data_IF_607513142123
#
_entry.id   IF_607513142123
#
_cell.length_a   1.000
_cell.length_b   1.000
_cell.length_c   1.000
_cell.angle_alpha   90.00
_cell.angle_beta   90.00
_cell.angle_gamma   90.00
#
_symmetry.space_group_name_H-M   'P 1'
#
loop_
_entity.id
_entity.type
_entity.pdbx_description
1 polymer ?
#
# COMPACT_ATOMS: atom_id res chain seq x y z
N UNK A 1 46.91 64.79 -3.28
CA UNK A 1 47.80 63.67 -2.72
C UNK A 1 47.55 62.55 -3.43
N UNK A 2 47.96 62.00 -4.63
CA UNK A 2 49.40 61.33 -4.76
C UNK A 2 48.95 59.91 -4.02
N UNK A 3 49.37 58.89 -4.78
CA UNK A 3 49.57 58.18 -6.44
C UNK A 3 49.34 56.82 -5.72
N UNK A 4 48.65 55.87 -6.63
CA UNK A 4 49.30 55.48 -7.74
C UNK A 4 50.37 53.98 -7.72
N UNK A 5 49.88 53.13 -8.57
CA UNK A 5 51.32 51.76 -8.90
C UNK A 5 51.26 50.77 -8.12
N UNK A 6 51.52 49.88 -8.67
CA UNK A 6 51.93 49.05 -9.83
C UNK A 6 51.92 47.47 -9.60
N UNK A 7 51.60 46.84 -10.73
CA UNK A 7 52.11 45.64 -11.03
C UNK A 7 53.36 44.96 -11.05
N UNK A 8 53.27 43.50 -11.67
CA UNK A 8 53.58 42.81 -12.56
C UNK A 8 53.46 41.43 -12.30
N UNK A 9 52.97 40.45 -12.78
CA UNK A 9 53.06 40.33 -14.22
C UNK A 9 53.95 38.99 -14.37
N UNK A 10 53.86 38.06 -14.72
CA UNK A 10 55.16 37.17 -15.57
C UNK A 10 53.56 36.18 -15.89
N UNK A 11 53.66 35.36 -16.77
CA UNK A 11 53.98 35.30 -18.14
C UNK A 11 53.37 34.19 -19.08
N UNK A 12 52.46 34.53 -19.65
CA UNK A 12 52.75 34.34 -21.55
C UNK A 12 52.59 32.74 -22.03
N UNK A 13 51.59 32.52 -22.49
CA UNK A 13 51.83 31.79 -24.24
C UNK A 13 52.51 30.42 -24.57
N UNK A 14 51.58 29.74 -25.09
CA UNK A 14 52.12 28.39 -25.87
C UNK A 14 51.82 27.40 -26.20
N UNK A 15 50.84 27.89 -27.68
CA UNK A 15 49.93 26.93 -28.34
C UNK A 15 50.57 25.58 -28.65
N UNK A 16 49.29 24.91 -29.26
CA UNK A 16 49.10 23.67 -30.00
C UNK A 16 50.40 22.75 -30.53
N UNK A 17 49.59 21.30 -30.26
CA UNK A 17 49.78 20.79 -31.25
C UNK A 17 49.16 18.83 -30.95
N UNK A 18 48.56 18.43 -31.01
CA UNK A 18 48.76 16.89 -31.80
C UNK A 18 49.06 15.75 -31.37
N UNK A 19 48.93 15.06 -30.04
CA UNK A 19 49.20 13.32 -30.54
C UNK A 19 47.66 12.67 -30.72
N UNK A 20 47.08 12.19 -31.74
CA UNK A 20 46.12 11.61 -31.71
C UNK A 20 46.17 10.21 -31.12
N UNK A 21 45.21 9.32 -30.73
CA UNK A 21 44.75 7.90 -31.00
C UNK A 21 43.61 7.82 -30.71
N UNK A 22 42.68 7.73 -31.65
CA UNK A 22 41.36 6.51 -32.03
C UNK A 22 41.09 6.12 -30.66
N UNK A 23 39.76 5.73 -30.99
CA UNK A 23 38.64 5.02 -30.86
C UNK A 23 37.96 4.85 -29.85
N UNK A 24 36.24 5.00 -30.19
CA UNK A 24 35.71 3.97 -29.81
C UNK A 24 34.51 5.24 -28.47
N UNK A 25 32.96 5.39 -29.42
CA UNK A 25 32.06 5.42 -28.80
C UNK A 25 31.75 4.07 -27.96
N UNK A 26 31.48 4.33 -26.31
CA UNK A 26 31.25 3.86 -25.69
C UNK A 26 30.61 4.11 -24.15
N UNK A 27 30.15 4.54 -24.10
CA UNK A 27 29.37 4.86 -22.14
C UNK A 27 29.35 3.13 -22.09
N UNK A 28 30.89 2.98 -20.74
CA UNK A 28 31.35 1.98 -20.88
C UNK A 28 30.08 1.71 -19.34
N UNK A 29 29.24 0.35 -19.77
CA UNK A 29 28.64 -0.54 -18.89
C UNK A 29 29.96 -0.57 -17.44
N UNK A 30 30.23 0.32 -16.71
CA UNK A 30 31.30 -0.44 -15.52
C UNK A 30 30.15 -1.72 -15.05
N UNK A 31 29.70 -2.55 -15.05
CA UNK A 31 29.21 -3.40 -14.37
C UNK A 31 30.08 -4.19 -12.74
N UNK A 32 29.87 -2.71 -12.06
CA UNK A 32 30.16 -2.91 -10.82
C UNK A 32 29.01 -3.80 -10.11
N UNK A 33 29.43 -4.96 -9.66
CA UNK A 33 28.63 -5.97 -9.00
C UNK A 33 27.70 -5.20 -7.83
N UNK A 34 27.86 -4.25 -7.26
CA UNK A 34 27.21 -3.18 -6.54
C UNK A 34 26.15 -2.84 -7.52
N UNK A 35 25.81 -2.60 -8.55
CA UNK A 35 24.40 -2.28 -9.45
C UNK A 35 23.42 -3.09 -9.51
N UNK A 36 23.72 -4.47 -9.29
CA UNK A 36 22.45 -5.81 -9.53
C UNK A 36 21.88 -5.79 -8.22
N UNK A 37 22.43 -5.66 -7.28
CA UNK A 37 21.68 -5.40 -5.96
C UNK A 37 20.78 -4.58 -5.65
N UNK A 38 21.72 -3.17 -6.63
CA UNK A 38 20.69 -1.82 -5.91
C UNK A 38 19.47 -1.44 -7.11
N UNK A 39 19.34 -2.34 -8.42
CA UNK A 39 18.31 -2.17 -9.45
C UNK A 39 17.73 -3.05 -9.29
N UNK A 40 17.38 -4.29 -8.51
CA UNK A 40 17.51 -5.37 -7.95
C UNK A 40 16.02 -4.75 -6.55
N UNK A 41 16.80 -4.34 -5.68
CA UNK A 41 16.16 -3.84 -4.58
C UNK A 41 15.21 -2.44 -4.92
N UNK A 42 15.22 -2.06 -5.99
CA UNK A 42 14.67 -0.62 -6.31
C UNK A 42 13.33 -1.04 -7.62
N UNK A 43 13.60 -2.22 -8.32
CA UNK A 43 12.81 -2.63 -8.70
C UNK A 43 11.57 -3.32 -8.13
N UNK A 44 12.55 -4.52 -6.95
CA UNK A 44 11.28 -4.75 -6.08
C UNK A 44 10.14 -3.72 -5.16
N UNK A 45 10.95 -2.54 -4.56
CA UNK A 45 10.94 -1.57 -3.56
C UNK A 45 9.57 -0.68 -5.04
N UNK A 46 9.72 -0.52 -6.18
CA UNK A 46 8.63 -0.24 -7.11
C UNK A 46 7.64 -0.95 -7.23
N UNK A 47 7.64 -2.71 -7.56
CA UNK A 47 6.83 -3.33 -7.64
C UNK A 47 6.15 -2.98 -6.90
N UNK A 48 6.44 -3.35 -5.45
CA UNK A 48 6.03 -3.24 -4.06
C UNK A 48 4.81 -2.46 -3.73
N UNK A 49 5.35 -1.21 -3.91
CA UNK A 49 4.75 0.32 -3.67
C UNK A 49 3.59 0.47 -4.58
N UNK A 50 3.32 0.07 -5.93
CA UNK A 50 2.12 -0.12 -6.72
C UNK A 50 1.07 -0.90 -6.57
N UNK A 51 1.48 -2.16 -5.52
CA UNK A 51 0.57 -2.68 -4.93
C UNK A 51 -0.38 -2.50 -4.00
N UNK A 52 -0.01 -1.59 -3.23
CA UNK A 52 -0.40 -1.50 -1.94
C UNK A 52 -0.49 0.23 -2.23
N UNK A 53 -0.20 1.24 -3.22
CA UNK A 53 -1.18 1.77 -3.52
C UNK A 53 -2.17 1.70 -4.62
N UNK A 54 -2.19 0.69 -5.20
CA UNK A 54 -3.58 0.64 -6.08
C UNK A 54 -4.61 0.22 -5.23
N UNK A 55 -4.29 -0.69 -3.86
CA UNK A 55 -5.17 -1.43 -2.99
C UNK A 55 -5.78 0.00 -2.03
N UNK A 56 -4.62 1.01 -2.05
CA UNK A 56 -5.28 2.21 -1.45
C UNK A 56 -5.87 3.27 -2.20
N UNK A 57 -5.65 3.00 -3.02
CA UNK A 57 -6.48 4.10 -4.11
C UNK A 57 -7.84 3.47 -4.77
N UNK A 58 -8.01 2.02 -5.41
CA UNK A 58 -9.38 1.58 -5.04
C UNK A 58 -10.50 1.51 -3.78
N UNK A 59 -9.44 1.83 -2.55
CA UNK A 59 -10.20 1.89 -1.93
C UNK A 59 -10.66 3.34 -0.86
N UNK A 60 -10.22 4.15 -1.24
CA UNK A 60 -10.65 5.53 -1.20
C UNK A 60 -11.91 5.89 -2.53
N UNK A 61 -11.87 5.43 -3.45
CA UNK A 61 -12.87 5.14 -4.66
C UNK A 61 -13.79 4.46 -4.05
N UNK A 62 -14.02 3.77 -3.44
CA UNK A 62 -14.94 2.64 -3.39
C UNK A 62 -15.66 3.64 -2.14
N UNK A 63 -14.61 4.20 -1.03
CA UNK A 63 -15.38 4.30 0.35
C UNK A 63 -15.73 6.09 0.11
N UNK A 64 -15.76 6.67 -0.86
CA UNK A 64 -16.00 8.12 -1.63
C UNK A 64 -17.36 7.75 -1.74
N UNK A 65 -17.95 6.49 -1.56
CA UNK A 65 -19.74 6.14 -2.44
C UNK A 65 -20.26 5.33 -1.27
N UNK A 66 -19.26 5.23 -0.10
CA UNK A 66 -19.80 4.26 1.51
C UNK A 66 -21.06 4.54 1.73
N UNK A 67 -22.19 4.25 2.40
CA UNK A 67 -23.71 4.50 3.06
C UNK A 67 -23.03 4.69 4.51
N UNK A 68 -22.18 4.66 4.97
CA UNK A 68 -22.10 5.52 6.44
C UNK A 68 -21.82 6.75 6.46
N UNK A 69 -22.43 7.58 7.40
CA UNK A 69 -22.41 8.40 7.99
C UNK A 69 -21.29 8.95 9.23
N UNK A 70 -21.00 10.03 8.79
CA UNK A 70 -20.72 10.72 10.42
C UNK A 70 -19.11 9.99 10.80
N UNK A 71 -18.55 9.47 10.18
CA UNK A 71 -16.96 8.74 10.35
C UNK A 71 -17.53 7.41 11.02
N UNK A 72 -19.01 6.77 11.02
CA UNK A 72 -18.64 5.65 11.23
C UNK A 72 -18.29 4.53 10.69
N UNK A 73 -17.88 4.65 9.90
CA UNK A 73 -16.61 3.88 8.61
C UNK A 73 -15.41 4.51 8.80
N UNK A 74 -14.85 5.68 9.54
CA UNK A 74 -13.61 6.39 9.72
C UNK A 74 -12.82 5.32 9.34
N UNK A 75 -12.20 5.94 7.98
CA UNK A 75 -10.99 5.27 7.05
C UNK A 75 -9.92 5.71 8.36
N UNK A 76 -9.41 5.12 8.96
CA UNK A 76 -8.69 5.51 10.37
C UNK A 76 -7.52 6.45 9.45
N UNK A 77 -7.54 7.14 9.69
CA UNK A 77 -6.51 8.32 9.12
C UNK A 77 -5.14 7.79 8.69
N UNK A 78 -5.00 6.98 10.20
CA UNK A 78 -3.57 5.96 10.59
C UNK A 78 -3.56 4.80 9.20
N UNK A 79 -4.15 4.65 9.04
CA UNK A 79 -4.37 3.14 8.03
C UNK A 79 -4.20 3.69 6.73
N UNK A 80 -4.91 4.88 6.03
CA UNK A 80 -3.69 5.58 4.98
C UNK A 80 -2.85 5.86 5.09
N UNK A 81 -2.52 6.48 6.18
CA UNK A 81 -1.13 7.09 6.73
C UNK A 81 -0.44 5.76 6.82
N UNK A 82 -0.30 4.63 7.66
CA UNK A 82 0.28 3.48 7.88
C UNK A 82 0.45 2.90 6.15
N UNK A 83 -0.41 2.56 5.56
CA UNK A 83 -0.21 2.00 4.18
C UNK A 83 0.25 3.17 3.59
N UNK A 84 0.55 4.51 3.51
CA UNK A 84 1.90 5.33 2.70
C UNK A 84 2.65 5.26 3.10
N UNK A 85 3.05 5.46 4.54
CA UNK A 85 4.02 4.86 5.15
C UNK A 85 5.07 4.11 4.77
N UNK A 86 4.35 2.90 4.74
CA UNK A 86 5.00 1.74 4.83
C UNK A 86 4.28 1.23 3.07
N UNK A 87 4.27 1.64 2.57
CA UNK A 87 4.07 1.47 0.91
C UNK A 87 5.25 0.89 -0.04
N UNK A 88 6.42 0.79 0.85
CA UNK A 88 7.76 0.71 0.22
C UNK A 88 7.63 -0.56 0.60
N UNK A 89 7.45 -1.15 1.68
CA UNK A 89 7.88 -2.63 2.63
C UNK A 89 7.27 -3.92 1.94
N UNK A 90 5.56 -3.49 0.88
CA UNK A 90 5.16 -4.71 0.48
C UNK A 90 4.03 -4.73 0.96
N UNK A 91 3.07 -5.53 0.36
CA UNK A 91 1.67 -6.03 0.96
C UNK A 91 1.75 -7.11 2.18
N UNK A 92 2.91 -7.95 2.46
CA UNK A 92 3.14 -8.82 3.47
C UNK A 92 3.36 -8.46 4.49
N UNK A 93 4.33 -7.28 4.49
CA UNK A 93 4.79 -6.67 5.78
C UNK A 93 3.54 -5.62 6.45
N UNK A 94 3.46 -5.13 5.65
CA UNK A 94 1.96 -4.45 5.67
C UNK A 94 0.99 -4.99 6.39
N UNK A 95 0.86 -6.51 6.02
CA UNK A 95 -0.31 -7.39 6.66
C UNK A 95 0.16 -8.07 7.96
N UNK A 96 1.32 -8.14 8.16
CA UNK A 96 2.06 -8.62 9.07
C UNK A 96 1.78 -7.53 10.91
N UNK A 97 1.91 -6.09 10.33
CA UNK A 97 1.90 -4.88 11.38
C UNK A 97 1.19 -5.31 11.52
N UNK A 98 -0.72 -4.73 10.79
CA UNK A 98 -1.51 -4.62 11.46
C UNK A 98 -2.33 -5.90 12.10
N UNK A 99 -1.61 -7.44 11.57
CA UNK A 99 -2.03 -8.40 12.58
C UNK A 99 -1.26 -8.24 13.61
N UNK A 100 -0.24 -8.01 13.66
CA UNK A 100 0.10 -7.15 15.12
C UNK A 100 -0.49 -6.39 16.15
N UNK A 101 -1.40 -5.30 15.62
CA UNK A 101 -2.10 -4.33 15.95
C UNK A 101 -3.11 -4.73 16.90
N UNK A 102 -3.42 -5.75 15.42
CA UNK A 102 -5.10 -6.28 16.07
C UNK A 102 -4.77 -7.66 17.42
N UNK A 103 -3.70 -8.67 17.15
CA UNK A 103 -3.44 -8.94 18.66
C UNK A 103 -2.84 -8.53 19.69
N UNK A 104 -2.65 -6.98 19.85
CA UNK A 104 -2.63 -6.70 20.80
C UNK A 104 -3.58 -5.90 21.67
N UNK A 105 -3.92 -6.65 22.68
CA UNK A 105 -4.92 -6.65 23.75
C UNK A 105 -5.00 -5.13 24.37
N UNK A 106 -3.38 -5.06 24.33
CA UNK A 106 -3.34 -3.57 24.88
C UNK A 106 -4.17 -2.27 23.95
N UNK A 107 -4.17 -2.55 23.13
CA UNK A 107 -4.91 -1.77 22.09
C UNK A 107 -6.37 -1.32 22.25
N UNK A 108 -6.91 0.03 21.61
CA UNK A 108 -8.27 -0.25 21.56
C UNK A 108 -9.31 -0.41 20.62
N UNK A 109 -10.37 -1.48 21.24
CA UNK A 109 -11.24 -2.20 20.03
C UNK A 109 -11.22 -1.53 18.53
N UNK A 110 -11.90 0.02 18.79
CA UNK A 110 -11.53 0.46 17.37
C UNK A 110 -10.51 0.54 16.40
N UNK A 111 -9.09 0.18 16.95
CA UNK A 111 -8.03 0.44 16.70
C UNK A 111 -7.68 -1.30 16.39
N UNK A 112 -7.96 -2.32 16.99
CA UNK A 112 -7.94 -3.84 16.86
C UNK A 112 -8.59 -3.70 15.16
N UNK A 113 -10.39 -3.56 15.59
CA UNK A 113 -11.00 -3.56 14.24
C UNK A 113 -10.63 -3.21 13.16
N UNK A 114 -10.10 -1.49 13.04
CA UNK A 114 -9.75 -1.07 11.92
C UNK A 114 -8.67 -1.86 11.32
N UNK A 115 -7.40 -2.46 12.13
CA UNK A 115 -6.98 -3.15 11.84
C UNK A 115 -7.41 -4.33 11.02
N UNK A 116 -8.09 -5.10 11.36
CA UNK A 116 -9.34 -6.67 10.89
C UNK A 116 -9.37 -5.69 9.31
N UNK A 117 -10.10 -4.73 9.37
CA UNK A 117 -10.80 -4.33 8.35
C UNK A 117 -10.07 -3.57 6.98
N UNK A 118 -8.45 -3.37 7.66
CA UNK A 118 -7.71 -2.79 6.35
C UNK A 118 -7.07 -4.54 6.25
N UNK A 119 -6.57 -5.37 6.75
CA UNK A 119 -6.76 -6.31 6.19
C UNK A 119 -7.41 -7.33 5.30
N UNK A 120 -8.81 -7.34 5.71
CA UNK A 120 -9.73 -7.35 4.78
C UNK A 120 -9.66 -6.82 3.50
N UNK A 121 -9.84 -5.41 3.21
CA UNK A 121 -9.67 -4.52 2.55
C UNK A 121 -7.76 -4.90 1.44
N UNK A 122 -6.86 -5.28 2.05
CA UNK A 122 -5.85 -5.05 1.25
C UNK A 122 -6.08 -6.59 0.32
N UNK A 123 -6.53 -7.64 1.05
CA UNK A 123 -6.44 -9.06 0.42
C UNK A 123 -7.46 -9.04 -0.52
N UNK A 124 -8.69 -8.23 -0.21
CA UNK A 124 -9.49 -8.08 -1.25
C UNK A 124 -9.29 -7.68 -2.49
N UNK A 125 -8.23 -6.80 -2.62
CA UNK A 125 -8.03 -5.61 -3.38
C UNK A 125 -6.66 -5.19 -3.92
N UNK A 126 -5.53 -6.26 -3.53
CA UNK A 126 -4.36 -6.48 -3.96
C UNK A 126 -4.90 -6.85 -5.79
N UNK A 127 -3.36 -7.06 -6.30
CA UNK A 127 -3.33 -7.27 -7.42
C UNK A 127 -3.55 -8.51 -7.48
N UNK A 128 -3.53 -9.85 -7.24
CA UNK A 128 -3.95 -10.95 -6.66
C UNK A 128 -4.62 -10.92 -5.83
N UNK A 129 -5.95 -10.86 -5.64
CA UNK A 129 -6.97 -10.60 -4.49
C UNK A 129 -6.98 -12.01 -3.60
N UNK A 130 -6.49 -11.97 -2.53
CA UNK A 130 -7.25 -13.30 -1.57
C UNK A 130 -8.68 -13.28 -0.75
N UNK A 131 -9.64 -13.86 -1.90
CA UNK A 131 -11.44 -13.27 -1.02
C UNK A 131 -11.44 -14.30 -0.04
N UNK A 132 -10.95 -15.59 0.10
CA UNK A 132 -11.36 -16.31 1.02
C UNK A 132 -10.31 -15.14 2.72
N UNK A 133 -9.37 -14.75 2.46
CA UNK A 133 -8.95 -14.22 3.83
C UNK A 133 -9.40 -13.09 3.68
N UNK A 134 -9.88 -11.86 3.42
CA UNK A 134 -10.91 -11.13 3.05
C UNK A 134 -12.09 -11.48 4.10
N UNK A 135 -12.63 -12.39 3.18
CA UNK A 135 -13.73 -13.10 4.10
C UNK A 135 -13.67 -13.12 5.44
N UNK A 136 -12.93 -14.16 5.50
CA UNK A 136 -12.07 -14.48 7.14
C UNK A 136 -12.03 -13.14 8.33
N UNK A 137 -11.35 -11.95 7.30
CA UNK A 137 -10.73 -10.77 8.30
C UNK A 137 -12.53 -9.74 8.65
N UNK A 138 -13.51 -9.98 7.14
CA UNK A 138 -14.41 -9.32 7.83
C UNK A 138 -15.41 -9.89 8.55
N UNK A 139 -15.41 -11.34 8.79
CA UNK A 139 -16.54 -12.43 9.58
C UNK A 139 -15.66 -11.95 10.85
N UNK A 140 -14.87 -12.10 11.18
CA UNK A 140 -14.19 -11.61 12.31
C UNK A 140 -14.06 -9.96 12.83
N UNK A 141 -13.98 -9.47 11.89
CA UNK A 141 -14.76 -7.49 12.60
C UNK A 141 -16.30 -8.16 12.77
N UNK A 142 -17.29 -8.50 12.35
CA UNK A 142 -18.45 -8.67 12.69
C UNK A 142 -18.86 -9.60 14.06
N UNK A 143 -17.76 -10.26 14.44
CA UNK A 143 -17.91 -10.94 15.30
C UNK A 143 -17.11 -10.41 16.80
N UNK A 144 -16.17 -10.24 16.49
CA UNK A 144 -15.31 -9.76 17.64
C UNK A 144 -15.80 -8.22 17.82
N UNK A 145 -16.20 -7.37 16.70
CA UNK A 145 -16.41 -6.00 17.34
C UNK A 145 -17.23 -5.71 16.87
N UNK A 146 -18.05 -6.19 17.36
CA UNK A 146 -19.88 -6.37 16.63
C UNK A 146 -20.56 -4.10 16.83
N UNK A 147 -20.00 -3.69 17.62
CA UNK A 147 -20.19 -2.11 17.65
C UNK A 147 -19.60 -1.74 16.43
N UNK A 148 -18.27 -1.92 16.19
CA UNK A 148 -17.53 -1.18 15.01
C UNK A 148 -17.73 -1.65 13.35
N UNK A 149 -17.86 -0.33 12.83
CA UNK A 149 -18.40 -0.40 11.29
C UNK A 149 -19.50 -0.94 10.80
N UNK A 150 -20.46 -1.27 11.55
CA UNK A 150 -21.83 -1.53 11.39
C UNK A 150 -22.51 -1.40 10.00
N UNK A 151 -22.42 -0.40 9.95
CA UNK A 151 -22.92 0.66 8.47
C UNK A 151 -22.69 -0.43 7.15
N UNK A 152 -21.15 -0.85 6.88
CA UNK A 152 -20.60 -1.53 6.28
C UNK A 152 -21.11 -3.18 6.00
N UNK A 153 -22.08 -3.36 6.88
CA UNK A 153 -22.77 -4.98 7.23
C UNK A 153 -24.51 -4.48 7.10
N UNK A 154 -24.37 -3.26 7.02
CA UNK A 154 -26.05 -3.19 6.69
C UNK A 154 -26.48 -3.65 5.41
N UNK A 155 -27.63 -3.89 5.45
CA UNK A 155 -28.67 -4.28 4.23
C UNK A 155 -28.37 -2.76 3.00
N UNK A 156 -27.52 -2.69 2.22
CA UNK A 156 -28.30 -1.91 1.13
C UNK A 156 -27.08 -2.47 0.01
N UNK A 157 -27.91 -1.00 -1.23
CA UNK A 157 -27.16 -1.75 -2.63
C UNK A 157 -25.33 -1.87 -2.35
N UNK A 158 -25.45 -1.16 -1.74
CA UNK A 158 -23.38 -0.35 -2.06
C UNK A 158 -22.88 -1.65 -0.69
N UNK A 159 -23.53 -2.48 0.08
CA UNK A 159 -22.94 -3.74 0.37
C UNK A 159 -23.14 -4.54 -0.47
N UNK A 160 -24.49 -4.75 -1.20
CA UNK A 160 -24.06 -6.02 -2.52
C UNK A 160 -23.55 -6.11 -3.58
N UNK A 161 -23.43 -4.27 -3.83
CA UNK A 161 -22.33 -4.07 -4.70
C UNK A 161 -20.80 -4.49 -4.33
N UNK A 162 -20.61 -4.09 -3.08
CA UNK A 162 -19.44 -4.07 -2.45
C UNK A 162 -19.07 -5.97 -2.26
N UNK A 163 -19.69 -6.67 -1.90
CA UNK A 163 -19.64 -8.12 -1.69
C UNK A 163 -19.43 -8.75 -3.29
N UNK A 164 -20.21 -8.36 -4.27
CA UNK A 164 -20.28 -8.63 -5.64
C UNK A 164 -18.54 -8.73 -6.31
N UNK A 165 -18.37 -7.49 -6.22
CA UNK A 165 -16.90 -6.66 -6.47
C UNK A 165 -15.91 -7.53 -6.10
N UNK A 166 -15.55 -7.47 -4.76
CA UNK A 166 -14.55 -8.01 -4.05
C UNK A 166 -14.39 -9.87 -3.26
N UNK A 167 -15.95 -9.91 -2.93
CA UNK A 167 -15.64 -10.71 -1.76
C UNK A 167 -16.24 -12.27 -2.93
N UNK A 168 -16.92 -12.28 -3.95
CA UNK A 168 -17.71 -13.64 -4.41
C UNK A 168 -16.66 -14.53 -4.87
N UNK A 169 -16.68 -15.05 -4.72
CA UNK A 169 -15.66 -16.01 -5.64
C UNK A 169 -16.64 -16.80 -6.85
N UNK A 170 -15.81 -18.02 -7.65
CA UNK A 170 -16.35 -18.24 -8.75
C UNK A 170 -17.89 -19.18 -8.62
N UNK A 171 -18.91 -19.01 -9.05
CA UNK A 171 -20.27 -19.67 -8.88
C UNK A 171 -20.81 -19.50 -7.83
N UNK A 172 -20.91 -18.32 -7.45
CA UNK A 172 -21.27 -17.89 -6.12
C UNK A 172 -22.73 -16.78 -6.50
N UNK A 173 -23.79 -16.32 -5.64
CA UNK A 173 -24.30 -15.24 -6.05
C UNK A 173 -23.92 -14.31 -4.38
N UNK A 174 -24.52 -13.31 -4.26
CA UNK A 174 -24.93 -12.74 -2.80
C UNK A 174 -25.67 -13.12 -1.71
N UNK A 175 -26.26 -13.84 -2.01
CA UNK A 175 -27.82 -14.33 -1.57
C UNK A 175 -26.81 -16.03 -1.06
N UNK A 176 -26.56 -16.25 -1.32
CA UNK A 176 -25.44 -17.52 -1.51
C UNK A 176 -24.65 -17.00 -0.83
N UNK A 177 -23.90 -16.20 -0.55
CA UNK A 177 -22.65 -15.83 0.19
C UNK A 177 -22.92 -15.19 1.59
N UNK A 178 -24.18 -14.45 1.46
CA UNK A 178 -24.86 -14.23 2.36
C UNK A 178 -25.62 -14.88 3.50
N UNK A 179 -26.18 -16.12 3.27
CA UNK A 179 -26.62 -17.04 3.84
C UNK A 179 -25.61 -18.09 4.70
N UNK A 180 -24.08 -18.19 3.87
CA UNK A 180 -23.38 -18.97 4.29
C UNK A 180 -22.50 -17.99 5.80
N UNK A 181 -22.40 -16.94 5.19
CA UNK A 181 -21.87 -15.83 6.16
C UNK A 181 -22.09 -15.71 7.24
N UNK A 182 -23.97 -16.25 7.50
CA UNK A 182 -24.54 -16.07 8.69
C UNK A 182 -24.71 -17.46 9.53
N UNK A 183 -24.51 -18.42 8.61
CA UNK A 183 -24.34 -20.01 9.01
C UNK A 183 -22.71 -19.49 10.01
N UNK A 184 -21.44 -19.31 8.89
CA UNK A 184 -20.06 -19.12 9.99
C UNK A 184 -20.43 -18.60 11.20
N UNK A 185 -21.02 -17.25 10.85
CA UNK A 185 -21.25 -16.00 12.18
C UNK A 185 -21.91 -16.89 13.16
N UNK A 186 -23.01 -17.61 13.00
CA UNK A 186 -23.57 -18.54 14.00
C UNK A 186 -22.49 -19.34 14.79
N UNK A 187 -21.65 -20.43 14.20
CA UNK A 187 -20.68 -21.44 14.64
C UNK A 187 -19.83 -20.17 15.47
N UNK A 188 -19.32 -18.79 14.76
CA UNK A 188 -18.03 -18.46 15.76
C UNK A 188 -18.51 -17.82 16.70
N UNK A 189 -19.52 -17.86 17.43
CA UNK A 189 -20.52 -16.93 18.34
C UNK A 189 -20.59 -18.24 19.75
N UNK A 190 -20.67 -19.35 19.15
CA UNK A 190 -20.73 -20.85 19.81
C UNK A 190 -19.71 -21.24 20.71
#
# INVERSE_FOLDING_TARGET
MTQMKSLRAFGVAGSLALAGLVAGCMPGTIATGVGTGFVYEQKQDHKHRHEVERAIDQYVQDHANSPCRHGEDRVMESATEILREYRLTGVNEVLSRLERIYKDDSQPDQVRAGALYNMAVLESRRKEPNKVWAREYFKRLYVEFPNEYRCIFAESDWRDSMIEQQLLLPGETVESFLRDAREDVEHMQQ
#
